data_IF_464972201655
#
_entry.id   IF_464972201655
#
_cell.length_a   1.000
_cell.length_b   1.000
_cell.length_c   1.000
_cell.angle_alpha   90.00
_cell.angle_beta   90.00
_cell.angle_gamma   90.00
#
_symmetry.space_group_name_H-M   'P 1'
#
loop_
_entity.id
_entity.type
_entity.pdbx_description
1 polymer ?
#
# COMPACT_ATOMS: atom_id res chain seq x y z
N UNK A 1 -20.15 -2.25 -16.57
CA UNK A 1 -20.73 -1.25 -16.34
C UNK A 1 -20.87 -1.27 -16.07
N UNK A 2 -20.87 -1.50 -16.99
CA UNK A 2 -20.61 -1.09 -17.07
C UNK A 2 -20.22 -1.11 -16.81
N UNK A 3 -19.69 -1.23 -17.10
CA UNK A 3 -18.88 -0.78 -16.59
C UNK A 3 -18.67 -0.56 -16.46
N UNK A 4 -18.08 -0.93 -17.02
CA UNK A 4 -17.92 -0.65 -17.00
C UNK A 4 -17.13 -1.01 -17.38
N UNK A 5 -17.15 -0.84 -17.49
CA UNK A 5 -16.71 -0.04 -17.55
C UNK A 5 -16.69 -0.24 -17.24
N UNK A 6 -15.74 -0.30 -17.58
CA UNK A 6 -16.00 0.90 -17.35
C UNK A 6 -15.27 0.94 -16.91
N UNK A 7 -14.73 0.73 -17.44
CA UNK A 7 -14.38 1.08 -17.14
C UNK A 7 -13.74 1.65 -16.63
N UNK A 8 -13.54 1.48 -17.37
CA UNK A 8 -13.10 1.75 -17.32
C UNK A 8 -12.67 2.68 -16.83
N UNK A 9 -12.33 2.65 -17.33
CA UNK A 9 -12.60 2.98 -17.07
C UNK A 9 -11.72 3.59 -16.56
N UNK A 10 -11.95 3.58 -16.82
CA UNK A 10 -11.35 4.03 -16.65
C UNK A 10 -11.11 4.08 -16.13
N UNK A 11 -10.45 3.57 -16.63
CA UNK A 11 -10.56 4.11 -15.58
C UNK A 11 -9.63 4.79 -15.49
N UNK A 12 -9.31 4.05 -16.10
CA UNK A 12 -9.09 4.62 -15.82
C UNK A 12 -8.95 5.28 -15.91
N UNK A 13 -8.96 4.42 -15.66
CA UNK A 13 -8.55 5.60 -16.16
C UNK A 13 -7.86 6.50 -14.90
N UNK A 14 -7.37 6.12 -14.10
CA UNK A 14 -6.15 7.36 -13.31
C UNK A 14 -6.11 8.34 -14.33
N UNK A 15 -6.30 9.23 -14.43
CA UNK A 15 -5.83 10.14 -15.48
C UNK A 15 -4.66 10.58 -14.58
N UNK A 16 -3.50 10.67 -14.73
CA UNK A 16 -2.28 11.57 -14.57
C UNK A 16 -1.37 11.45 -15.76
N UNK A 17 -1.36 12.92 -15.96
CA UNK A 17 -0.02 12.83 -17.30
C UNK A 17 1.13 13.61 -16.97
N UNK A 18 1.55 13.83 -15.78
CA UNK A 18 2.95 13.56 -15.36
C UNK A 18 3.48 13.16 -14.07
N UNK A 19 5.03 13.18 -14.58
CA UNK A 19 5.66 12.22 -13.33
C UNK A 19 5.18 13.35 -11.72
N UNK A 20 5.01 14.81 -11.81
CA UNK A 20 4.64 15.15 -10.66
C UNK A 20 2.99 14.50 -9.85
N UNK A 21 2.07 14.47 -10.83
CA UNK A 21 1.13 13.55 -10.46
C UNK A 21 1.54 12.58 -10.01
N UNK A 22 2.15 11.65 -10.83
CA UNK A 22 2.50 9.99 -10.42
C UNK A 22 2.69 10.10 -9.13
N UNK A 23 3.99 10.99 -8.45
CA UNK A 23 4.49 11.06 -7.19
C UNK A 23 3.44 12.02 -6.54
N UNK A 24 2.97 12.47 -6.49
CA UNK A 24 1.24 12.89 -5.71
C UNK A 24 0.95 11.62 -4.96
N UNK A 25 0.20 11.19 -6.20
CA UNK A 25 -0.64 9.66 -5.82
C UNK A 25 0.70 8.79 -5.22
N UNK A 26 1.48 8.16 -5.81
CA UNK A 26 2.63 7.53 -4.90
C UNK A 26 2.56 7.80 -3.64
N UNK A 27 2.96 9.46 -3.32
CA UNK A 27 3.32 9.62 -1.88
C UNK A 27 2.19 9.08 -1.23
N UNK A 28 0.96 9.44 -1.65
CA UNK A 28 -0.60 9.02 -0.94
C UNK A 28 -0.40 7.64 -0.81
N UNK A 29 -0.52 7.04 -1.50
CA UNK A 29 -0.99 5.74 -1.17
C UNK A 29 0.76 4.82 -0.11
N UNK A 30 1.72 5.53 -0.65
CA UNK A 30 2.81 4.65 0.47
C UNK A 30 2.06 5.78 2.19
N UNK A 31 1.68 6.36 1.70
CA UNK A 31 1.58 6.95 3.68
C UNK A 31 0.37 6.18 4.07
N UNK A 32 -0.42 5.81 2.96
CA UNK A 32 -1.57 4.81 3.15
C UNK A 32 -1.57 3.43 3.39
N UNK A 33 -0.59 2.99 2.75
CA UNK A 33 0.43 1.79 3.26
C UNK A 33 0.66 1.42 4.63
N UNK A 34 1.34 2.60 4.95
CA UNK A 34 2.39 2.59 6.19
C UNK A 34 1.29 2.75 7.48
N UNK A 35 0.50 3.37 7.24
CA UNK A 35 -0.55 3.32 8.03
C UNK A 35 -1.16 2.12 8.50
N UNK A 36 -1.84 1.42 7.02
CA UNK A 36 -2.22 -0.08 7.40
C UNK A 36 -1.09 -0.91 7.91
N UNK A 37 -0.06 -1.50 7.56
CA UNK A 37 0.76 -2.11 8.24
C UNK A 37 0.88 -2.10 9.70
N UNK A 38 1.22 -0.23 10.21
CA UNK A 38 1.28 -0.27 11.29
C UNK A 38 -0.54 -0.37 12.57
N UNK A 39 -1.44 -0.83 11.80
CA UNK A 39 -2.44 -0.98 11.89
C UNK A 39 -2.93 -2.85 12.60
N UNK A 40 -1.91 -3.31 11.28
CA UNK A 40 -2.12 -4.64 11.23
C UNK A 40 -0.73 -5.42 12.54
N UNK A 41 -0.03 -4.62 12.63
CA UNK A 41 0.97 -4.92 13.62
C UNK A 41 0.21 -4.97 14.65
N UNK A 42 -0.71 -3.82 15.09
CA UNK A 42 -1.38 -3.89 16.22
C UNK A 42 -2.05 -4.92 16.82
N UNK A 43 -3.06 -4.81 15.46
CA UNK A 43 -3.72 -6.34 15.66
C UNK A 43 -2.91 -7.55 16.06
N UNK A 44 -1.68 -8.25 15.43
CA UNK A 44 -1.35 -9.19 15.92
C UNK A 44 -0.52 -9.27 17.34
N UNK A 45 -0.19 -8.16 17.64
CA UNK A 45 -0.53 -8.24 19.46
C UNK A 45 -1.72 -8.48 20.03
N UNK A 46 -2.66 -8.08 19.70
CA UNK A 46 -4.19 -7.99 19.95
C UNK A 46 -4.34 -10.02 20.03
N UNK A 47 -4.00 -10.04 18.82
CA UNK A 47 -4.35 -11.56 18.90
C UNK A 47 -3.20 -12.61 19.52
N UNK A 48 -2.23 -12.12 19.88
CA UNK A 48 -1.26 -12.72 20.80
C UNK A 48 -1.61 -12.81 22.04
N UNK A 49 -2.37 -11.57 22.40
CA UNK A 49 -3.04 -11.27 24.40
C UNK A 49 -4.21 -12.22 24.05
N UNK A 50 -5.12 -12.46 23.10
CA UNK A 50 -6.01 -13.35 22.86
C UNK A 50 -6.02 -14.82 22.83
N UNK A 51 -4.03 -14.98 22.97
CA UNK A 51 -4.21 -16.97 22.65
C UNK A 51 -4.27 -17.37 21.41
N UNK A 52 -3.82 -16.21 20.88
CA UNK A 52 -4.25 -16.78 18.79
C UNK A 52 -3.15 -16.55 18.01
N UNK A 53 -2.02 -17.35 18.79
CA UNK A 53 -0.87 -17.20 18.54
C UNK A 53 -0.40 -17.85 16.82
N UNK A 54 -1.37 -18.80 16.37
CA UNK A 54 -1.04 -18.90 15.27
C UNK A 54 -1.35 -17.94 14.30
N UNK A 55 -2.90 -17.53 14.54
CA UNK A 55 -3.62 -16.51 13.61
C UNK A 55 -2.04 -15.47 13.58
N UNK A 56 -2.05 -14.77 14.85
CA UNK A 56 -0.73 -13.95 15.07
C UNK A 56 0.17 -14.10 14.15
N UNK A 57 0.97 -15.07 14.37
CA UNK A 57 2.25 -15.57 13.02
C UNK A 57 1.95 -15.17 11.93
N UNK A 58 0.74 -15.89 11.18
CA UNK A 58 0.40 -15.34 9.81
C UNK A 58 0.07 -14.28 9.95
N UNK A 59 -0.24 -13.38 10.57
CA UNK A 59 -0.51 -11.57 9.92
C UNK A 59 1.13 -11.03 10.51
N UNK A 60 1.81 -11.12 11.08
CA UNK A 60 2.95 -11.04 11.42
C UNK A 60 3.92 -10.87 10.34
N UNK A 61 3.97 -12.37 9.43
CA UNK A 61 4.62 -12.66 8.44
C UNK A 61 3.99 -11.11 7.22
N UNK A 62 2.61 -11.13 6.81
CA UNK A 62 2.15 -10.26 6.14
C UNK A 62 2.22 -8.99 6.75
N UNK A 63 2.65 -8.03 7.78
CA UNK A 63 3.03 -7.19 7.97
C UNK A 63 4.62 -7.17 7.39
N UNK A 64 5.55 -8.20 7.75
CA UNK A 64 6.81 -8.05 7.05
C UNK A 64 6.56 -7.62 5.34
N UNK A 65 5.38 -8.65 4.81
CA UNK A 65 5.82 -8.74 3.14
C UNK A 65 5.35 -7.01 3.10
N UNK A 66 4.35 -6.47 4.06
CA UNK A 66 4.05 -5.20 3.16
C UNK A 66 4.65 -4.30 3.67
N UNK A 67 5.42 -4.50 4.94
CA UNK A 67 6.63 -3.67 4.84
C UNK A 67 8.03 -3.62 3.85
N UNK A 68 7.94 -4.87 3.07
CA UNK A 68 8.95 -5.06 2.46
C UNK A 68 8.85 -4.35 0.45
N UNK A 69 7.08 -4.37 0.65
CA UNK A 69 6.27 -4.17 -0.90
C UNK A 69 6.50 -2.18 -0.54
N UNK A 70 6.44 -1.56 0.30
CA UNK A 70 6.62 -0.04 1.19
C UNK A 70 7.66 0.56 0.61
N UNK A 71 9.08 -0.38 1.21
CA UNK A 71 10.19 0.26 0.82
C UNK A 71 10.75 0.20 -0.60
N UNK A 72 9.89 -0.97 -1.28
CA UNK A 72 9.89 -0.86 -3.08
C UNK A 72 9.33 0.07 -3.56
N UNK A 73 8.28 0.86 -2.91
CA UNK A 73 7.36 1.43 -3.18
C UNK A 73 8.19 3.25 -3.05
N UNK A 74 9.29 3.02 -2.01
CA UNK A 74 9.50 4.22 -1.63
C UNK A 74 10.69 4.45 -2.36
N UNK A 75 11.70 3.50 -2.86
CA UNK A 75 12.74 3.60 -3.50
C UNK A 75 12.17 3.45 -5.15
N UNK A 76 10.85 3.24 -5.64
CA UNK A 76 10.46 3.94 -6.98
C UNK A 76 10.02 5.71 -6.96
N UNK A 77 9.42 6.02 -5.94
CA UNK A 77 9.28 7.60 -5.86
C UNK A 77 10.43 8.01 -5.62
N UNK A 78 11.41 7.47 -4.91
CA UNK A 78 12.80 8.49 -5.05
C UNK A 78 13.39 8.16 -6.30
N UNK A 79 13.15 7.82 -7.20
CA UNK A 79 13.43 7.60 -8.79
C UNK A 79 12.77 8.65 -9.32
N UNK A 80 11.72 8.59 -9.03
CA UNK A 80 10.84 9.43 -9.76
C UNK A 80 10.87 10.70 -9.34
N UNK A 81 11.15 11.33 -8.08
CA UNK A 81 11.54 12.86 -7.73
C UNK A 81 12.75 12.70 -8.33
N UNK A 82 13.86 12.21 -8.34
CA UNK A 82 15.41 12.49 -9.47
C UNK A 82 14.68 13.04 -10.17
N UNK A 83 13.70 12.17 -11.49
CA UNK A 83 13.59 12.41 -12.39
C UNK A 83 12.92 13.86 -13.05
N UNK A 84 12.24 13.73 -11.97
CA UNK A 84 11.22 15.54 -11.97
C UNK A 84 11.86 16.32 -12.14
#
# INVERSE_FOLDING_TARGET
>A
MHEGHEHSHHGDDIGFETVGQAVALMSYMLEHNRHHAEELHDLCHKLEAMGRGEAANLLDASVDDFRAGNAMLESALEILKGEG
#
